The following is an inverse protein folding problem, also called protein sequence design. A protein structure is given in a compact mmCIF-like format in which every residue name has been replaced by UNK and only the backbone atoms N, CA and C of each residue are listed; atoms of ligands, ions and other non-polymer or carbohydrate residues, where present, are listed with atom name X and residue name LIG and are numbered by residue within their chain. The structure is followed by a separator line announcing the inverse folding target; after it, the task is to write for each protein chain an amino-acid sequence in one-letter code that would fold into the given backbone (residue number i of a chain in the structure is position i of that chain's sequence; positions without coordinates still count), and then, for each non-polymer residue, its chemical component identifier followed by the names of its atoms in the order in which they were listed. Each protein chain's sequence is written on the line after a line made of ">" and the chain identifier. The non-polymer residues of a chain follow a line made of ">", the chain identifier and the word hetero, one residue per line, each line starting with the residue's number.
data_IF_813027104865
#
_entry.id   IF_813027104865
#
_cell.length_a   1.000
_cell.length_b   1.000
_cell.length_c   1.000
_cell.angle_alpha   90.00
_cell.angle_beta   90.00
_cell.angle_gamma   90.00
#
_symmetry.space_group_name_H-M   'P 1'
#
loop_
_entity.id
_entity.type
_entity.pdbx_description
1 polymer ?
#
# COMPACT_ATOMS: atom_id res chain seq x y z
N UNK A 1 -20.45 4.78 -8.36
CA UNK A 1 -19.99 3.56 -9.00
C UNK A 1 -18.79 3.60 -7.57
N UNK A 2 -18.40 2.19 -7.03
CA UNK A 2 -17.35 2.13 -6.14
C UNK A 2 -15.78 2.44 -6.76
N UNK A 3 -15.46 2.77 -5.84
CA UNK A 3 -14.01 2.84 -6.15
C UNK A 3 -12.79 1.73 -6.14
N UNK A 4 -12.47 1.46 -7.15
CA UNK A 4 -11.25 0.02 -6.89
C UNK A 4 -10.45 0.17 -6.01
N UNK A 5 -9.93 -0.54 -5.65
CA UNK A 5 -8.83 -0.75 -4.93
C UNK A 5 -7.73 -2.05 -4.79
N UNK A 6 -6.79 -2.30 -4.84
CA UNK A 6 -5.84 -3.16 -4.93
C UNK A 6 -4.96 -3.32 -3.61
N UNK A 7 -4.48 -4.35 -3.09
CA UNK A 7 -3.45 -4.63 -2.04
C UNK A 7 -2.26 -5.31 -2.48
N UNK A 8 -1.08 -4.57 -2.41
CA UNK A 8 0.20 -5.19 -2.37
C UNK A 8 0.53 -5.71 -0.52
N UNK A 9 0.81 -6.57 -0.64
CA UNK A 9 1.74 -6.79 0.51
C UNK A 9 3.07 -7.92 0.40
N UNK A 10 3.90 -6.91 1.17
CA UNK A 10 5.35 -7.70 1.13
C UNK A 10 5.64 -7.97 2.65
N UNK A 11 6.39 -9.04 3.35
CA UNK A 11 6.64 -9.65 4.38
C UNK A 11 6.18 -10.38 4.76
N UNK A 12 6.00 -10.76 6.04
CA UNK A 12 5.68 -11.83 6.83
C UNK A 12 4.38 -12.24 7.43
N UNK A 13 3.87 -13.44 7.75
CA UNK A 13 2.75 -13.34 8.17
C UNK A 13 1.74 -11.98 8.66
N UNK A 14 2.30 -11.34 9.75
CA UNK A 14 1.74 -10.29 10.19
C UNK A 14 1.30 -9.21 9.49
N UNK A 15 2.14 -8.98 8.02
CA UNK A 15 1.79 -7.88 7.14
C UNK A 15 0.42 -8.66 6.43
N UNK A 16 0.30 -9.89 6.11
CA UNK A 16 -0.96 -10.36 5.76
C UNK A 16 -1.95 -9.90 6.40
N UNK A 17 -1.88 -10.43 7.81
CA UNK A 17 -3.36 -10.08 8.70
C UNK A 17 -3.10 -8.55 8.80
N UNK A 18 -2.30 -8.05 8.83
CA UNK A 18 -2.71 -6.26 8.60
C UNK A 18 -3.51 -5.96 7.36
N UNK A 19 -3.18 -6.84 6.10
CA UNK A 19 -3.80 -6.37 4.99
C UNK A 19 -4.81 -6.62 4.96
N UNK A 20 -5.45 -7.66 5.40
CA UNK A 20 -6.65 -7.93 5.56
C UNK A 20 -7.62 -7.77 6.26
N UNK A 21 -7.15 -6.85 7.35
CA UNK A 21 -7.67 -6.17 8.37
C UNK A 21 -8.05 -4.57 7.28
N UNK A 22 -6.84 -4.21 6.24
CA UNK A 22 -7.68 -2.97 5.74
C UNK A 22 -8.68 -3.55 4.45
N UNK A 23 -7.78 -4.62 3.95
CA UNK A 23 -9.22 -5.32 2.81
C UNK A 23 -10.89 -4.77 3.73
N UNK A 24 -10.63 -5.16 4.87
CA UNK A 24 -11.78 -5.27 5.32
C UNK A 24 -12.74 -4.17 5.66
N UNK A 25 -11.50 -3.05 6.08
CA UNK A 25 -12.16 -1.51 6.45
C UNK A 25 -12.44 -0.86 4.81
N UNK A 26 -11.51 -1.42 3.75
CA UNK A 26 -12.00 -0.67 2.37
C UNK A 26 -13.31 -1.03 1.80
N UNK A 27 -13.46 -2.51 2.24
CA UNK A 27 -15.02 -3.42 1.84
C UNK A 27 -15.97 -2.53 2.69
N UNK A 28 -15.73 -2.39 3.93
CA UNK A 28 -16.84 -1.70 4.97
C UNK A 28 -17.39 -0.38 4.38
N UNK A 29 -16.24 0.40 3.94
CA UNK A 29 -16.20 1.88 2.65
C UNK A 29 -16.88 1.83 1.59
N UNK A 30 -17.31 0.79 1.29
CA UNK A 30 -17.99 0.48 -0.25
C UNK A 30 -16.69 0.65 -1.74
N UNK A 31 -15.28 0.10 -1.02
CA UNK A 31 -14.36 -0.10 -2.10
C UNK A 31 -14.81 -1.41 -2.10
N UNK A 32 -14.33 -1.65 -3.94
CA UNK A 32 -14.32 -2.74 -4.61
C UNK A 32 -12.94 -3.52 -4.66
N UNK A 33 -12.49 -4.62 -3.85
CA UNK A 33 -11.13 -5.25 -3.94
C UNK A 33 -10.78 -5.91 -5.30
N UNK A 34 -10.00 -5.53 -6.12
CA UNK A 34 -9.86 -6.43 -7.43
C UNK A 34 -8.26 -6.51 -7.29
N UNK A 35 -8.13 -8.01 -7.66
CA UNK A 35 -6.54 -8.13 -8.20
C UNK A 35 -5.25 -6.92 -8.42
N UNK A 36 -4.09 -7.26 -7.71
CA UNK A 36 -3.35 -6.21 -8.68
C UNK A 36 -2.78 -6.12 -9.55
N UNK A 37 -3.08 -7.51 -10.51
CA UNK A 37 -2.74 -7.05 -11.64
C UNK A 37 -3.69 -6.98 -12.43
N UNK A 38 -4.82 -6.22 -12.48
CA UNK A 38 -5.94 -5.78 -12.86
C UNK A 38 -5.97 -4.40 -13.07
N UNK A 39 -5.16 -3.64 -12.30
CA UNK A 39 -5.50 -2.55 -11.62
C UNK A 39 -6.73 -1.56 -11.06
N UNK A 40 -6.43 -0.39 -9.92
CA UNK A 40 -7.26 -0.23 -9.24
C UNK A 40 -6.97 1.69 -9.35
N UNK A 41 -8.16 2.19 -9.17
CA UNK A 41 -8.23 3.61 -8.50
C UNK A 41 -7.33 3.89 -7.36
N UNK A 42 -6.96 3.18 -6.43
CA UNK A 42 -6.26 2.96 -5.68
C UNK A 42 -5.53 1.58 -5.26
N UNK A 43 -4.00 1.92 -5.48
CA UNK A 43 -2.96 0.93 -4.65
C UNK A 43 -2.74 1.31 -3.12
N UNK A 44 -3.13 -0.02 -2.47
CA UNK A 44 -1.69 -0.38 -1.32
C UNK A 44 -0.84 -0.73 -1.40
N UNK A 45 0.61 -0.25 -0.65
CA UNK A 45 1.24 -1.49 -0.96
C UNK A 45 1.81 -1.53 0.77
N UNK A 46 1.75 -2.41 1.50
CA UNK A 46 2.51 -3.27 2.80
C UNK A 46 3.48 -3.33 2.76
N UNK A 47 4.55 -2.97 3.18
CA UNK A 47 5.73 -2.67 3.03
C UNK A 47 6.73 -3.74 4.27
N UNK A 48 7.74 -4.55 4.12
CA UNK A 48 8.47 -5.18 4.95
C UNK A 48 9.70 -4.39 5.22
N UNK A 49 10.32 -4.18 6.22
CA UNK A 49 12.15 -4.13 6.13
C UNK A 49 12.68 -5.01 7.60
N UNK A 50 13.71 -5.92 6.97
CA UNK A 50 14.55 -6.58 7.56
C UNK A 50 16.19 -6.64 7.52
N UNK A 51 16.08 -6.49 5.97
CA UNK A 51 17.26 -6.46 5.05
C UNK A 51 17.46 -5.77 4.32
N UNK A 52 18.74 -5.10 3.57
CA UNK A 52 18.43 -3.90 2.03
C UNK A 52 17.81 -4.55 0.82
N UNK A 53 18.00 -6.37 1.05
CA UNK A 53 17.18 -6.86 -0.38
C UNK A 53 15.72 -6.65 -0.08
N UNK A 54 15.03 -7.13 1.47
CA UNK A 54 13.69 -6.78 1.20
C UNK A 54 12.59 -5.54 1.37
N UNK A 55 14.03 -4.37 1.83
CA UNK A 55 13.65 -3.10 1.06
C UNK A 55 13.92 -2.68 0.19
N UNK A 56 14.71 -2.98 -1.20
CA UNK A 56 14.90 -3.19 -2.44
C UNK A 56 13.62 -3.71 -2.63
N UNK A 57 13.37 -4.91 -2.44
CA UNK A 57 11.75 -6.00 -2.76
C UNK A 57 10.50 -4.68 -3.09
N UNK A 58 10.45 -3.94 -1.23
CA UNK A 58 9.27 -3.04 -0.94
C UNK A 58 9.72 -1.94 -2.17
N UNK A 59 11.06 -1.06 -2.57
CA UNK A 59 10.70 -0.19 -3.56
C UNK A 59 10.88 -0.86 -4.79
N UNK A 60 10.70 -2.17 -4.91
CA UNK A 60 10.03 -2.59 -6.74
C UNK A 60 8.87 -2.59 -6.72
N UNK A 61 8.28 -3.53 -5.66
CA UNK A 61 7.11 -3.29 -5.65
C UNK A 61 6.09 -2.17 -5.86
N UNK A 62 6.91 -0.98 -5.43
CA UNK A 62 5.99 0.08 -5.37
C UNK A 62 5.99 0.94 -6.47
N UNK A 63 7.22 0.77 -7.26
CA UNK A 63 7.30 0.73 -8.70
C UNK A 63 6.56 0.08 -9.81
N UNK A 64 6.42 -1.11 -9.47
CA UNK A 64 5.35 -2.15 -10.21
C UNK A 64 3.85 -1.52 -10.14
N UNK A 65 3.23 -0.98 -8.61
CA UNK A 65 2.43 -0.79 -8.57
C UNK A 65 1.92 0.56 -9.78
N UNK A 66 2.89 1.46 -9.34
CA UNK A 66 3.03 2.56 -10.69
C UNK A 66 2.58 2.28 -11.73
N UNK A 67 3.39 1.48 -12.14
CA UNK A 67 3.81 0.89 -13.52
C UNK A 67 2.53 0.30 -14.03
N UNK A 68 2.29 -0.38 -13.33
CA UNK A 68 0.53 -1.22 -13.49
C UNK A 68 -0.40 -0.17 -13.54
N UNK A 69 -0.71 1.13 -12.54
CA UNK A 69 -1.52 2.07 -12.39
C UNK A 69 -1.25 3.22 -12.64
N UNK A 70 -1.00 3.86 -14.16
CA UNK A 70 -0.35 5.31 -14.25
C UNK A 70 -1.19 6.24 -13.34
N UNK A 71 -2.35 6.24 -12.99
CA UNK A 71 -3.33 6.90 -12.42
C UNK A 71 -3.74 7.10 -11.56
N UNK A 72 -3.48 5.81 -10.44
CA UNK A 72 -3.82 5.22 -9.63
C UNK A 72 -3.31 6.66 -7.98
N UNK A 73 -3.55 6.48 -6.83
CA UNK A 73 -3.15 6.89 -5.99
C UNK A 73 -2.45 5.68 -5.36
N UNK A 74 -1.30 6.19 -5.03
CA UNK A 74 -0.30 4.52 -4.25
C UNK A 74 0.03 5.28 -3.10
N UNK A 75 -0.63 4.41 -2.30
CA UNK A 75 -0.28 4.39 -0.51
C UNK A 75 0.31 3.44 -0.13
N UNK A 76 1.82 4.29 0.72
CA UNK A 76 2.72 3.03 1.19
C UNK A 76 2.54 2.98 2.75
N UNK A 77 2.60 1.63 3.06
CA UNK A 77 2.72 1.73 5.01
C UNK A 77 3.47 0.45 5.02
N UNK A 78 3.25 0.01 6.19
CA UNK A 78 4.43 -1.19 6.47
C UNK A 78 5.32 -0.60 7.44
N UNK A 79 6.45 -1.32 7.65
CA UNK A 79 7.47 -1.40 8.14
C UNK A 79 8.70 -0.19 7.68
N UNK A 80 8.90 -0.87 6.35
CA UNK A 80 9.43 0.53 5.87
C UNK A 80 9.09 1.77 5.71
N UNK A 81 7.49 1.72 5.57
CA UNK A 81 6.95 3.05 5.56
C UNK A 81 7.56 3.89 6.94
N UNK A 82 7.34 3.07 8.20
CA UNK A 82 7.94 3.83 9.39
C UNK A 82 9.29 4.03 9.38
N UNK A 83 10.76 3.08 8.90
CA UNK A 83 11.62 3.60 9.22
C UNK A 83 12.57 4.48 7.68
N UNK A 84 11.78 4.20 6.57
CA UNK A 84 12.42 5.19 5.93
C UNK A 84 11.40 5.85 4.72
N UNK A 85 10.56 6.61 5.39
CA UNK A 85 9.23 7.77 5.17
C UNK A 85 9.75 8.43 3.79
N UNK A 86 10.79 9.00 3.86
CA UNK A 86 11.40 10.47 3.08
C UNK A 86 12.26 9.51 1.72
N UNK A 87 12.48 8.50 1.80
CA UNK A 87 13.03 7.31 0.63
C UNK A 87 11.61 7.00 -0.03
N UNK A 88 10.53 6.11 0.44
CA UNK A 88 9.45 6.09 -0.09
C UNK A 88 8.83 7.20 -0.82
N UNK A 89 8.98 8.55 0.07
CA UNK A 89 8.09 9.94 -0.74
C UNK A 89 9.07 10.60 -2.06
N UNK A 90 10.62 9.59 -1.83
CA UNK A 90 11.31 10.31 -3.42
C UNK A 90 10.39 8.81 -4.62
N UNK A 91 9.90 7.90 -4.01
CA UNK A 91 9.73 7.57 -5.32
C UNK A 91 8.37 7.96 -6.54
N UNK A 92 8.79 8.05 -7.48
CA UNK A 92 7.75 8.70 -8.20
C UNK A 92 6.17 7.57 -8.29
N UNK A 93 5.35 8.81 -8.34
CA UNK A 93 3.97 8.18 -8.37
C UNK A 93 3.35 7.35 -6.38
N UNK A 94 4.24 7.53 -5.89
CA UNK A 94 3.68 7.29 -4.27
C UNK A 94 3.11 8.93 -4.29
N UNK A 95 1.38 8.81 -3.68
CA UNK A 95 0.67 9.85 -3.00
C UNK A 95 0.99 9.95 -2.02
N UNK A 96 0.79 8.68 -0.90
CA UNK A 96 1.45 9.20 0.55
C UNK A 96 2.31 7.95 1.11
N UNK A 97 3.07 8.12 2.38
CA UNK A 97 3.54 7.19 3.00
C UNK A 97 2.73 7.39 4.37
N UNK A 98 2.03 6.41 5.04
CA UNK A 98 1.20 6.28 6.15
C UNK A 98 2.51 5.10 7.63
N UNK A 99 2.32 5.69 8.25
CA UNK A 99 3.20 4.64 9.15
C UNK A 99 2.71 3.82 9.79
N UNK A 100 2.56 2.54 11.14
CA UNK A 100 2.17 1.59 11.19
C UNK A 100 1.00 1.22 12.06
N UNK A 101 1.38 2.94 12.72
CA UNK A 101 0.13 2.97 14.01
C UNK A 101 -0.87 4.04 13.02
N UNK A 102 -0.84 4.55 12.15
CA UNK A 102 -1.90 5.16 11.21
C UNK A 102 -2.48 4.33 10.13
N UNK A 103 -1.91 2.68 10.44
CA UNK A 103 -3.10 2.65 9.28
C UNK A 103 -4.42 2.02 9.83
N UNK A 104 -4.52 1.50 11.04
CA UNK A 104 -6.00 1.88 11.65
C UNK A 104 -7.04 2.78 11.47
N UNK A 105 -6.49 3.64 11.08
CA UNK A 105 -7.26 5.07 10.50
C UNK A 105 -7.35 5.72 9.01
N UNK A 106 -6.72 3.89 8.31
CA UNK A 106 -6.79 4.56 6.98
C UNK A 106 -7.75 5.32 6.02
N UNK A 107 -8.92 4.75 6.14
CA UNK A 107 -10.19 5.67 5.33
C UNK A 107 -10.19 7.11 5.72
N UNK A 108 -9.36 7.84 6.77
CA UNK A 108 -9.23 9.35 7.35
C UNK A 108 -8.11 10.08 6.04
N UNK A 109 -7.15 9.19 6.03
CA UNK A 109 -6.10 9.78 4.98
C UNK A 109 -6.98 9.52 3.12
N UNK A 110 -7.79 8.76 3.09
CA UNK A 110 -8.28 8.94 2.09
C UNK A 110 -9.81 9.67 1.57
N UNK A 111 -10.23 10.68 2.59
CA UNK A 111 -11.32 11.47 2.79
C UNK A 111 -10.70 12.20 1.78
#
# INVERSE_FOLDING_TARGET
>A
MSQTVAIATLGCKTNQFESAAIEEQLRQAGYTIVPFEEGADLVVVNTCTVTARTDAQSRNLIRRARRLNLHARIIVTGCYAQVEPEEIRRIPGVAMVIGNDEKKDLLRYLA
#
